data_IF_063661483169
#
_entry.id   IF_063661483169
#
_cell.length_a   1.000
_cell.length_b   1.000
_cell.length_c   1.000
_cell.angle_alpha   90.00
_cell.angle_beta   90.00
_cell.angle_gamma   90.00
#
_symmetry.space_group_name_H-M   'P 1'
#
loop_
_entity.id
_entity.type
_entity.pdbx_description
1 polymer ?
#
# COMPACT_ATOMS: atom_id res chain seq x y z
N UNK A 1 12.76 10.95 11.14
CA UNK A 1 12.27 11.25 10.06
C UNK A 1 11.24 12.17 9.74
N UNK A 2 11.75 13.64 9.27
CA UNK A 2 10.38 14.50 9.03
C UNK A 2 9.38 14.12 8.04
N UNK A 3 9.53 13.13 7.04
CA UNK A 3 8.71 12.93 5.95
C UNK A 3 8.34 11.16 6.17
N UNK A 4 8.68 10.42 7.39
CA UNK A 4 8.06 9.27 7.73
C UNK A 4 6.30 9.03 7.61
N UNK A 5 5.96 8.69 7.32
CA UNK A 5 4.71 8.55 7.06
C UNK A 5 3.87 7.40 8.61
N UNK A 6 2.69 7.54 9.29
CA UNK A 6 2.16 7.03 10.42
C UNK A 6 1.89 6.07 9.37
N UNK A 7 1.93 4.85 9.64
CA UNK A 7 1.39 3.55 9.28
C UNK A 7 0.44 2.39 9.82
N UNK A 8 -0.78 2.38 9.61
CA UNK A 8 -1.84 1.76 10.07
C UNK A 8 -2.06 0.57 9.25
N UNK A 9 -2.12 -0.52 9.90
CA UNK A 9 -3.06 -1.83 9.59
C UNK A 9 -4.36 -1.85 10.28
N UNK A 10 -5.74 -2.38 9.01
CA UNK A 10 -6.70 -2.01 10.23
C UNK A 10 -7.36 -4.17 8.80
N UNK A 11 -7.41 -4.68 10.18
CA UNK A 11 -8.18 -5.79 9.93
C UNK A 11 -9.76 -6.39 9.86
N UNK A 12 -9.83 -6.18 8.17
CA UNK A 12 -11.26 -6.42 7.99
C UNK A 12 -11.81 -7.89 7.48
N UNK A 13 -12.59 -8.43 8.27
CA UNK A 13 -13.80 -9.62 7.89
C UNK A 13 -14.48 -9.68 6.78
N UNK A 14 -14.52 -10.81 5.74
CA UNK A 14 -15.85 -10.67 5.55
C UNK A 14 -17.28 -11.00 6.42
N UNK A 15 -18.09 -10.46 6.57
CA UNK A 15 -19.51 -10.40 6.70
C UNK A 15 -19.97 -11.14 5.98
N UNK A 16 -20.96 -11.82 6.77
CA UNK A 16 -22.15 -13.00 6.37
C UNK A 16 -23.02 -12.69 5.30
N UNK A 17 -23.27 -11.20 4.78
CA UNK A 17 -24.03 -11.00 3.66
C UNK A 17 -22.82 -10.37 2.36
N UNK A 18 -22.00 -11.03 2.34
CA UNK A 18 -20.72 -11.10 1.67
C UNK A 18 -20.75 -12.57 0.95
N UNK A 19 -21.04 -12.73 -0.61
CA UNK A 19 -21.59 -14.11 -0.81
C UNK A 19 -20.24 -14.62 -1.25
N UNK A 20 -18.85 -14.08 -1.67
CA UNK A 20 -17.72 -14.82 -1.99
C UNK A 20 -16.46 -13.43 -1.86
N UNK A 21 -15.51 -14.11 -2.38
CA UNK A 21 -14.22 -13.35 -2.19
C UNK A 21 -13.70 -12.28 -3.35
N UNK A 22 -14.55 -11.84 -3.97
CA UNK A 22 -14.40 -11.55 -5.52
C UNK A 22 -15.87 -9.85 -5.21
N UNK A 23 -16.75 -10.58 -4.35
CA UNK A 23 -17.29 -9.76 -3.46
C UNK A 23 -17.36 -8.75 -2.56
N UNK A 24 -16.20 -9.06 -1.93
CA UNK A 24 -15.21 -8.66 -0.75
C UNK A 24 -14.38 -7.64 -1.46
N UNK A 25 -13.51 -7.99 -2.24
CA UNK A 25 -12.75 -7.34 -2.86
C UNK A 25 -13.00 -6.21 -3.89
N UNK A 26 -14.58 -5.80 -4.69
CA UNK A 26 -15.00 -5.36 -5.12
C UNK A 26 -15.55 -4.09 -3.52
N UNK A 27 -16.27 -4.71 -2.36
CA UNK A 27 -16.58 -3.91 -1.35
C UNK A 27 -15.13 -3.10 -1.17
N UNK A 28 -14.16 -3.83 -0.49
CA UNK A 28 -12.86 -3.13 0.12
C UNK A 28 -12.31 -2.24 -0.65
N UNK A 29 -12.34 -2.20 -2.15
CA UNK A 29 -12.66 -1.17 -3.00
C UNK A 29 -13.08 -0.29 -3.17
N UNK A 30 -14.15 -0.60 -2.85
CA UNK A 30 -15.06 0.68 -3.03
C UNK A 30 -15.10 1.80 -1.39
N UNK A 31 -15.33 0.89 -0.57
CA UNK A 31 -14.27 1.51 1.43
C UNK A 31 -13.41 2.40 0.63
N UNK A 32 -11.99 1.84 0.35
CA UNK A 32 -11.24 2.57 -0.16
C UNK A 32 -11.83 3.90 -0.94
N UNK A 33 -11.96 3.88 -2.31
CA UNK A 33 -12.60 4.75 -2.72
C UNK A 33 -13.11 6.28 -2.25
N UNK A 34 -14.24 5.16 -1.57
CA UNK A 34 -15.22 6.33 -0.56
C UNK A 34 -14.74 7.35 0.55
N UNK A 35 -12.98 6.80 0.95
CA UNK A 35 -12.64 7.20 2.51
C UNK A 35 -11.54 8.11 1.60
N UNK A 36 -10.71 7.58 0.28
CA UNK A 36 -9.76 8.35 -0.06
C UNK A 36 -10.63 10.26 -0.77
N UNK A 37 -11.95 9.74 -1.29
CA UNK A 37 -12.80 11.26 -1.68
C UNK A 37 -13.66 12.12 0.05
N UNK A 38 -13.46 11.22 0.96
CA UNK A 38 -14.22 11.99 2.15
C UNK A 38 -13.26 12.95 2.58
N UNK A 39 -11.57 12.43 2.51
CA UNK A 39 -10.55 13.19 3.56
C UNK A 39 -10.19 14.40 2.26
N UNK A 40 -10.31 14.30 1.20
CA UNK A 40 -10.32 15.25 0.50
C UNK A 40 -11.48 16.30 0.60
N UNK A 41 -12.66 16.27 0.76
CA UNK A 41 -13.67 16.43 1.56
C UNK A 41 -13.56 17.21 2.66
N UNK A 42 -12.95 16.83 3.54
CA UNK A 42 -12.79 17.70 4.63
C UNK A 42 -11.77 18.26 5.03
N UNK A 43 -11.07 18.66 4.26
CA UNK A 43 -10.34 19.62 4.09
C UNK A 43 -9.13 19.27 5.47
N UNK A 44 -8.80 18.01 5.62
CA UNK A 44 -8.15 17.56 6.43
C UNK A 44 -6.91 18.36 6.48
N UNK A 45 -5.81 18.61 7.21
CA UNK A 45 -4.50 19.09 7.06
C UNK A 45 -3.83 18.03 6.32
N UNK A 46 -3.08 18.31 5.16
CA UNK A 46 -1.96 17.10 4.82
C UNK A 46 -2.57 15.94 4.26
N UNK A 47 -3.92 16.01 4.04
CA UNK A 47 -4.73 15.32 2.91
C UNK A 47 -3.98 14.74 1.77
N UNK A 48 -3.51 15.43 1.18
CA UNK A 48 -2.74 15.07 -0.37
C UNK A 48 -1.31 13.61 0.16
N UNK A 49 -0.89 13.82 1.48
CA UNK A 49 -0.36 12.69 2.12
C UNK A 49 -0.97 11.83 2.24
N UNK A 50 -2.00 11.63 2.37
CA UNK A 50 -2.96 10.44 2.57
C UNK A 50 -3.30 9.34 1.66
N UNK A 51 -2.74 7.94 1.59
CA UNK A 51 -2.81 6.98 0.82
C UNK A 51 -3.06 5.61 1.21
N UNK A 52 -3.95 4.72 0.58
CA UNK A 52 -3.39 3.34 0.59
C UNK A 52 -2.80 3.09 -0.23
N UNK A 53 -1.86 1.99 0.61
CA UNK A 53 -0.57 0.98 -0.04
C UNK A 53 -1.43 -0.28 -0.73
N UNK A 54 -2.29 -0.65 -0.04
CA UNK A 54 -3.15 -1.74 -0.32
C UNK A 54 -4.46 -1.78 0.47
N UNK A 55 -5.75 -1.91 0.05
CA UNK A 55 -6.64 -2.09 1.07
C UNK A 55 -7.39 -3.68 -0.09
N UNK A 56 -6.95 -4.59 0.77
CA UNK A 56 -7.33 -5.92 -0.09
C UNK A 56 -7.24 -7.07 0.93
N UNK A 57 -7.99 -8.35 0.55
CA UNK A 57 -7.69 -9.70 0.60
C UNK A 57 -7.22 -11.02 0.73
N UNK A 58 -6.37 -10.37 -0.62
CA UNK A 58 -5.72 -10.87 -1.65
C UNK A 58 -4.37 -11.01 -1.97
N UNK A 59 -3.85 -9.30 -1.39
CA UNK A 59 -1.76 -9.12 -1.59
C UNK A 59 -2.26 -7.96 -0.58
N UNK A 60 -1.26 -8.31 0.04
CA UNK A 60 -0.08 -7.03 0.93
C UNK A 60 0.52 -6.14 0.19
N UNK A 61 0.90 -4.84 0.33
CA UNK A 61 1.73 -4.15 -0.31
C UNK A 61 2.70 -3.58 0.91
N UNK A 62 4.15 -3.81 1.60
CA UNK A 62 4.93 -3.31 1.69
C UNK A 62 5.74 -2.46 1.27
N UNK A 63 6.21 -1.16 1.19
CA UNK A 63 6.80 0.06 0.75
C UNK A 63 6.78 1.07 1.22
N UNK A 64 8.01 1.80 0.71
CA UNK A 64 8.11 2.91 1.58
C UNK A 64 9.95 3.44 0.80
N UNK A 65 10.22 4.69 1.40
CA UNK A 65 11.45 5.10 1.27
C UNK A 65 12.48 4.15 2.31
N UNK A 66 12.25 3.05 2.00
CA UNK A 66 13.66 2.18 2.34
C UNK A 66 14.42 1.36 1.67
N UNK A 67 15.94 1.55 2.46
CA UNK A 67 16.63 0.25 1.73
C UNK A 67 16.52 -1.62 1.94
N UNK A 68 17.07 -2.37 1.26
CA UNK A 68 17.02 -3.83 1.28
C UNK A 68 16.42 -4.45 2.66
N UNK A 69 17.74 -3.47 3.30
CA UNK A 69 18.20 -4.17 4.89
C UNK A 69 16.96 -3.88 5.83
N UNK A 70 16.34 -2.67 5.64
CA UNK A 70 15.26 -1.70 6.57
C UNK A 70 14.24 -2.07 5.92
N UNK A 71 13.57 -2.71 5.19
CA UNK A 71 12.52 -3.58 4.73
C UNK A 71 12.06 -4.15 6.20
N UNK A 72 12.49 -5.47 6.42
CA UNK A 72 12.37 -6.63 7.01
C UNK A 72 12.41 -5.80 8.56
N UNK A 73 12.95 -4.63 8.96
CA UNK A 73 12.92 -4.47 10.40
C UNK A 73 11.85 -3.55 10.39
N UNK A 74 11.53 -2.72 9.40
CA UNK A 74 10.52 -1.57 9.59
C UNK A 74 9.01 -3.14 9.05
N UNK A 75 8.81 -3.45 8.33
CA UNK A 75 7.77 -4.57 8.57
C UNK A 75 8.32 -5.71 9.42
N UNK A 76 7.83 -5.79 10.42
CA UNK A 76 8.23 -7.46 11.24
C UNK A 76 7.71 -8.22 10.85
N UNK A 77 5.95 -8.55 10.07
CA UNK A 77 5.47 -9.31 9.49
C UNK A 77 6.65 -10.47 8.61
N UNK A 78 7.10 -9.74 7.69
CA UNK A 78 8.19 -10.19 6.36
C UNK A 78 9.09 -11.38 7.41
N UNK A 79 9.12 -10.92 8.42
CA UNK A 79 10.62 -11.95 9.11
C UNK A 79 9.01 -13.29 9.58
N UNK A 80 8.26 -13.39 10.10
CA UNK A 80 7.04 -14.25 10.40
C UNK A 80 7.08 -15.46 8.98
N UNK A 81 7.36 -16.38 9.87
CA UNK A 81 7.07 -17.73 9.67
C UNK A 81 5.55 -18.41 8.60
N UNK A 82 4.67 -17.47 8.96
CA UNK A 82 3.10 -17.66 8.73
C UNK A 82 2.63 -17.01 7.83
N UNK A 83 3.58 -16.20 7.81
CA UNK A 83 3.20 -14.94 6.11
C UNK A 83 3.81 -15.85 4.99
N UNK A 84 2.34 -16.51 4.84
CA UNK A 84 2.58 -17.50 3.32
C UNK A 84 2.07 -16.87 2.49
N UNK A 85 3.15 -16.84 1.12
CA UNK A 85 2.67 -15.94 -0.29
C UNK A 85 3.35 -16.77 -1.29
N UNK A 86 1.89 -17.05 -2.10
CA UNK A 86 2.42 -17.96 -3.54
C UNK A 86 3.24 -17.35 -4.27
N UNK A 87 3.08 -15.96 -4.08
CA UNK A 87 3.82 -14.71 -5.05
C UNK A 87 4.44 -13.62 -4.34
N UNK A 88 5.61 -13.32 -4.54
CA UNK A 88 6.38 -12.06 -4.19
C UNK A 88 7.00 -11.19 -5.13
N UNK A 89 6.34 -9.95 -5.28
CA UNK A 89 7.04 -9.10 -6.51
C UNK A 89 7.57 -7.98 -5.42
N UNK A 90 8.78 -7.82 -5.37
CA UNK A 90 10.10 -6.90 -5.37
C UNK A 90 10.38 -5.57 -5.87
N UNK A 91 10.93 -4.62 -5.26
CA UNK A 91 11.39 -4.08 -6.25
C UNK A 91 12.57 -2.71 -4.96
N UNK A 92 14.15 -2.67 -5.78
CA UNK A 92 14.64 -1.84 -4.60
C UNK A 92 15.35 -0.97 -4.77
N UNK A 93 14.82 -0.30 -6.12
CA UNK A 93 15.12 0.94 -6.39
C UNK A 93 14.53 1.97 -6.99
N UNK A 94 14.35 3.36 -6.52
CA UNK A 94 13.95 4.16 -6.80
C UNK A 94 14.57 5.34 -7.62
N UNK A 95 13.16 5.73 -9.01
CA UNK A 95 13.91 6.35 -10.27
C UNK A 95 15.00 7.36 -9.72
N UNK A 96 16.06 7.35 -10.79
CA UNK A 96 17.00 8.13 -10.46
C UNK A 96 17.07 9.79 -11.36
N UNK A 97 15.19 10.12 -11.99
CA UNK A 97 14.52 11.48 -11.98
C UNK A 97 13.78 11.87 -11.47
N UNK A 98 13.36 11.21 -10.37
CA UNK A 98 12.31 11.76 -9.81
C UNK A 98 12.41 11.59 -8.36
N UNK A 99 11.66 12.83 -8.06
CA UNK A 99 11.96 13.51 -6.71
C UNK A 99 11.11 11.98 -5.62
N UNK A 100 11.78 11.26 -5.10
CA UNK A 100 11.40 10.39 -4.02
C UNK A 100 10.18 10.50 -3.31
N UNK A 101 9.39 9.46 -3.16
CA UNK A 101 8.20 9.93 -1.87
C UNK A 101 7.70 8.53 -1.65
N UNK A 102 7.66 8.18 -0.38
CA UNK A 102 6.94 7.32 0.49
C UNK A 102 5.49 6.81 -0.63
N UNK A 103 4.80 7.18 -0.88
CA UNK A 103 3.75 7.43 -1.79
C UNK A 103 3.74 6.62 -3.18
N UNK A 104 5.00 7.40 -4.15
CA UNK A 104 5.79 6.82 -5.23
C UNK A 104 6.45 5.52 -5.44
N UNK A 105 7.02 5.24 -3.89
CA UNK A 105 7.71 4.21 -3.77
C UNK A 105 7.17 2.66 -3.96
N UNK A 106 7.97 2.21 -4.71
CA UNK A 106 7.18 0.63 -5.72
C UNK A 106 7.16 -0.40 -4.40
N UNK A 107 6.82 -1.55 -4.52
CA UNK A 107 5.63 -1.74 -5.64
C UNK A 107 4.75 -1.22 -5.56
N UNK A 108 3.88 -0.92 -6.69
CA UNK A 108 2.35 -0.50 -6.65
C UNK A 108 1.24 -1.99 -6.33
N UNK A 109 -0.06 -1.61 -6.50
CA UNK A 109 -0.35 -2.96 -6.25
C UNK A 109 -0.35 -4.32 -6.87
N UNK A 110 -0.22 -3.63 -7.95
CA UNK A 110 -0.17 -4.44 -9.45
C UNK A 110 1.09 -4.66 -9.98
N UNK A 111 1.83 -3.61 -9.90
CA UNK A 111 3.33 -3.17 -10.95
C UNK A 111 4.22 -2.85 -10.11
N UNK A 112 5.34 -3.35 -11.15
CA UNK A 112 6.72 -3.20 -10.27
C UNK A 112 7.51 -2.78 -11.52
N UNK A 113 8.44 -2.25 -12.22
CA UNK A 113 8.97 -1.70 -12.83
C UNK A 113 10.41 -1.13 -12.71
N UNK A 114 11.48 -1.58 -13.61
CA UNK A 114 12.73 -0.53 -13.58
C UNK A 114 12.94 0.65 -14.62
N UNK A 115 11.54 1.23 -14.60
CA UNK A 115 11.65 2.22 -15.73
C UNK A 115 11.53 3.26 -14.96
N UNK A 116 11.05 4.46 -15.56
CA UNK A 116 10.54 5.60 -15.02
C UNK A 116 9.30 5.89 -15.72
N UNK A 117 7.85 5.79 -14.66
CA UNK A 117 6.84 6.40 -15.15
C UNK A 117 6.21 7.50 -14.77
N UNK A 118 6.18 8.88 -15.49
CA UNK A 118 6.19 9.93 -15.35
C UNK A 118 4.70 9.95 -15.47
N UNK A 119 3.86 9.63 -15.70
CA UNK A 119 2.61 9.90 -15.45
C UNK A 119 1.69 8.83 -14.96
N UNK A 120 0.41 9.16 -14.53
CA UNK A 120 -0.41 8.20 -13.55
C UNK A 120 -1.38 7.84 -14.57
#
# INVERSE_FOLDING_TARGET
LEAEPDIWQVFISRGAGIPDQDAFERRLYVIRKRFEKAIQRWGIRDADWFYFPSLSSRTLVYKGMLTATQLRTYFPDLSDRHLISALAMFHSRFSTNTFPSWELAHPYRMIAHNGEINTL
#
